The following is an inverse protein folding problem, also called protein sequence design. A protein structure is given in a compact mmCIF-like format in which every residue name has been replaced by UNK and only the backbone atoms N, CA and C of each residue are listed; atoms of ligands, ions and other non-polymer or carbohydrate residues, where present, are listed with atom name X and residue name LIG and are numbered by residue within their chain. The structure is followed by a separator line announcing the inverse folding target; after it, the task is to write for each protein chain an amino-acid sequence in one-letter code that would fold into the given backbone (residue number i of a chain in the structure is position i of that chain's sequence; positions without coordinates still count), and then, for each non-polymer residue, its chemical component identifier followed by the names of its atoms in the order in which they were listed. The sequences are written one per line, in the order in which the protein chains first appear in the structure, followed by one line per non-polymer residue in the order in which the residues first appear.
data_IF_600010480976
#
_entry.id   IF_600010480976
#
_cell.length_a   1.000
_cell.length_b   1.000
_cell.length_c   1.000
_cell.angle_alpha   90.00
_cell.angle_beta   90.00
_cell.angle_gamma   90.00
#
_symmetry.space_group_name_H-M   'P 1'
#
loop_
_entity.id
_entity.type
_entity.pdbx_description
1 polymer ?
#
# COMPACT_ATOMS: atom_id res chain seq x y z
N UNK A 1 24.92 6.05 -12.31
CA UNK A 1 23.65 6.19 -11.11
C UNK A 1 23.16 5.37 -10.48
N UNK A 2 23.92 5.48 -8.76
CA UNK A 2 22.57 4.59 -8.11
C UNK A 2 22.22 5.25 -7.57
N UNK A 3 20.23 4.89 -8.20
CA UNK A 3 19.56 5.50 -7.35
C UNK A 3 19.27 5.48 -6.01
N UNK A 4 18.60 6.46 -5.32
CA UNK A 4 18.72 6.61 -3.64
C UNK A 4 17.19 5.73 -3.47
N UNK A 5 17.76 4.24 -2.94
CA UNK A 5 16.99 3.47 -2.80
C UNK A 5 17.40 3.28 -1.47
N UNK A 6 18.11 3.88 -0.81
CA UNK A 6 18.51 4.96 0.39
C UNK A 6 17.50 4.51 1.64
N UNK A 7 17.10 3.80 2.34
CA UNK A 7 16.92 3.37 3.43
C UNK A 7 14.85 3.21 3.32
N UNK A 8 14.68 2.08 2.55
CA UNK A 8 13.45 1.27 2.32
C UNK A 8 13.59 0.75 3.91
N UNK A 9 13.12 1.04 4.78
CA UNK A 9 12.62 0.38 6.18
C UNK A 9 12.69 -1.21 5.53
N UNK A 10 13.35 -1.83 6.39
CA UNK A 10 13.17 -3.34 6.13
C UNK A 10 11.72 -4.23 6.69
N UNK A 11 11.39 -3.26 7.57
CA UNK A 11 9.69 -3.60 8.40
C UNK A 11 9.11 -2.36 8.19
N UNK A 12 8.43 -2.00 7.59
CA UNK A 12 7.90 -1.02 7.23
C UNK A 12 6.37 -1.09 7.78
N UNK A 13 5.32 -0.52 8.56
CA UNK A 13 4.58 -0.90 9.35
C UNK A 13 3.67 -0.77 8.21
N UNK A 14 2.85 -1.36 8.53
CA UNK A 14 1.11 -1.55 8.12
C UNK A 14 0.60 -0.53 8.04
N UNK A 15 0.20 0.28 6.50
CA UNK A 15 -0.74 1.84 6.56
C UNK A 15 -1.72 1.55 7.87
N UNK A 16 -2.75 0.84 8.55
CA UNK A 16 -3.84 0.54 9.57
C UNK A 16 -3.51 0.69 10.49
N UNK A 17 -2.28 0.52 10.87
CA UNK A 17 -1.63 0.85 12.22
C UNK A 17 -1.54 2.76 12.19
N UNK A 18 -0.85 2.90 10.78
CA UNK A 18 -0.98 4.64 11.17
C UNK A 18 -2.10 5.25 10.84
N UNK A 19 -3.46 4.86 9.96
CA UNK A 19 -4.68 5.46 10.26
C UNK A 19 -5.46 5.10 11.61
N UNK A 20 -5.43 4.28 12.11
CA UNK A 20 -5.90 4.23 13.53
C UNK A 20 -5.25 4.86 14.09
N UNK A 21 -3.92 5.11 14.73
CA UNK A 21 -2.72 5.94 15.75
C UNK A 21 -3.17 7.41 15.32
N UNK A 22 -3.08 7.85 14.01
CA UNK A 22 -2.76 8.97 13.54
C UNK A 22 -3.74 9.83 13.01
N UNK A 23 -4.89 8.93 12.88
CA UNK A 23 -6.37 10.06 11.85
C UNK A 23 -7.33 9.57 12.56
N UNK A 24 -7.28 8.15 13.44
CA UNK A 24 -8.61 8.06 13.74
C UNK A 24 -8.77 8.34 15.36
N UNK A 25 -7.58 8.01 15.77
CA UNK A 25 -7.68 8.08 17.21
C UNK A 25 -7.59 9.35 17.76
N UNK A 26 -6.94 10.64 17.32
CA UNK A 26 -6.26 12.04 17.75
C UNK A 26 -8.35 12.39 17.29
N UNK A 27 -8.84 12.27 16.60
CA UNK A 27 -10.44 12.80 16.37
C UNK A 27 -11.83 12.33 17.42
N UNK A 28 -11.10 11.12 18.75
CA UNK A 28 -11.80 10.43 19.30
C UNK A 28 -12.88 9.86 18.92
N UNK A 29 -12.92 9.45 17.97
CA UNK A 29 -14.15 8.26 16.79
C UNK A 29 -14.07 6.87 17.32
N UNK A 30 -14.81 6.41 17.87
CA UNK A 30 -15.19 4.58 17.88
C UNK A 30 -14.92 4.58 16.32
N UNK A 31 -14.42 2.96 16.31
CA UNK A 31 -14.41 2.21 14.94
C UNK A 31 -15.42 2.32 14.48
N UNK A 32 -16.76 2.57 14.66
CA UNK A 32 -18.52 2.41 14.65
C UNK A 32 -18.20 3.66 13.38
N UNK A 33 -18.15 4.97 14.42
CA UNK A 33 -18.51 6.17 14.48
C UNK A 33 -17.41 6.96 13.12
N UNK A 34 -16.29 6.05 12.94
CA UNK A 34 -15.23 6.33 11.93
C UNK A 34 -15.58 5.50 10.83
N UNK A 35 -16.31 4.50 10.71
CA UNK A 35 -16.72 3.48 9.95
C UNK A 35 -18.34 4.76 8.97
N UNK A 36 -18.98 4.88 9.78
CA UNK A 36 -19.75 5.96 9.30
C UNK A 36 -19.52 7.09 8.05
N UNK A 37 -18.89 7.71 8.79
CA UNK A 37 -18.04 8.84 9.05
C UNK A 37 -17.19 8.42 6.85
N UNK A 38 -16.64 7.31 6.81
CA UNK A 38 -15.91 6.65 5.18
C UNK A 38 -16.88 6.34 4.82
N UNK A 39 -18.25 5.98 5.12
CA UNK A 39 -19.59 5.18 4.29
C UNK A 39 -18.74 3.72 4.22
N UNK A 40 -18.43 3.10 5.41
CA UNK A 40 -18.10 1.63 5.16
C UNK A 40 -18.42 0.91 5.74
N UNK A 41 -18.40 -0.42 6.18
CA UNK A 41 -18.97 -1.23 7.28
C UNK A 41 -18.00 -1.48 8.34
N UNK A 42 -18.45 -1.18 9.63
CA UNK A 42 -17.39 -1.54 10.78
C UNK A 42 -16.47 -2.44 10.61
N UNK A 43 -17.00 -3.89 9.82
CA UNK A 43 -16.29 -4.31 9.73
C UNK A 43 -14.83 -4.28 8.62
N UNK A 44 -15.23 -3.92 7.55
CA UNK A 44 -14.70 -3.20 6.59
C UNK A 44 -13.21 -2.57 7.00
N UNK A 45 -13.60 -1.65 8.28
CA UNK A 45 -12.94 -0.51 8.85
C UNK A 45 -11.74 -1.15 9.80
N UNK A 46 -12.54 -2.10 10.45
CA UNK A 46 -11.97 -3.23 11.85
C UNK A 46 -11.14 -3.89 11.31
N UNK A 47 -11.13 -4.49 10.00
CA UNK A 47 -9.78 -5.30 9.42
C UNK A 47 -8.36 -5.07 8.90
N UNK A 48 -8.79 -3.42 8.49
CA UNK A 48 -7.96 -2.41 7.77
C UNK A 48 -7.62 -1.85 9.18
N UNK A 49 -7.98 -1.19 10.15
CA UNK A 49 -7.26 -0.98 11.28
C UNK A 49 -6.35 -2.02 12.52
N UNK A 50 -6.78 -3.14 12.28
CA UNK A 50 -6.01 -3.82 12.83
C UNK A 50 -4.90 -4.87 11.90
N UNK A 51 -4.95 -4.00 11.19
CA UNK A 51 -3.72 -4.40 9.79
C UNK A 51 -3.75 -6.02 9.32
N UNK A 52 -5.03 -6.58 8.97
CA UNK A 52 -5.85 -7.84 8.37
C UNK A 52 -6.04 -7.67 7.10
N UNK A 53 -6.33 -6.40 6.40
CA UNK A 53 -6.94 -5.84 5.30
C UNK A 53 -5.67 -4.40 4.95
N UNK A 54 -5.15 -4.96 3.43
CA UNK A 54 -4.70 -3.87 2.68
C UNK A 54 -5.76 -2.23 2.57
N UNK A 55 -5.17 -1.42 2.53
CA UNK A 55 -5.35 0.06 1.64
C UNK A 55 -5.97 0.00 0.15
N UNK A 56 -7.12 -0.24 0.55
CA UNK A 56 -7.55 -0.03 -1.25
C UNK A 56 -7.44 0.91 -1.74
N UNK A 57 -7.31 1.81 -3.24
CA UNK A 57 -7.39 3.19 -3.34
C UNK A 57 -8.81 3.89 -3.02
N UNK A 58 -9.84 3.32 -3.18
CA UNK A 58 -11.20 3.52 -2.64
C UNK A 58 -11.41 4.14 -1.42
N UNK A 59 -10.48 3.72 -0.88
CA UNK A 59 -10.96 3.83 0.49
C UNK A 59 -9.76 4.91 1.28
N UNK A 60 -8.58 4.97 0.51
CA UNK A 60 -7.60 5.87 0.08
C UNK A 60 -8.02 7.13 0.35
N UNK A 61 -8.93 7.69 -0.88
CA UNK A 61 -9.69 8.55 -1.22
C UNK A 61 -10.70 8.88 -0.37
N UNK A 62 -11.76 7.82 0.32
CA UNK A 62 -12.20 8.12 1.53
C UNK A 62 -12.07 8.82 2.84
N UNK A 63 -10.28 8.19 3.42
CA UNK A 63 -9.77 9.18 3.83
C UNK A 63 -9.26 10.17 3.92
N UNK A 64 -8.63 10.65 2.64
CA UNK A 64 -8.59 12.03 2.06
C UNK A 64 -9.70 12.74 2.40
N UNK A 65 -11.02 12.15 1.47
CA UNK A 65 -12.37 13.90 1.56
C UNK A 65 -12.91 13.47 2.63
N UNK A 66 -12.17 12.64 4.10
CA UNK A 66 -13.15 12.36 5.31
C UNK A 66 -11.94 13.74 6.42
N UNK A 67 -10.74 12.97 6.20
CA UNK A 67 -9.75 13.72 7.21
C UNK A 67 -8.79 14.50 6.83
N UNK A 68 -8.88 15.04 5.39
CA UNK A 68 -7.51 15.28 4.74
C UNK A 68 -6.67 15.03 4.36
N UNK A 69 -6.36 13.61 4.67
CA UNK A 69 -4.83 13.22 4.68
C UNK A 69 -5.04 12.33 3.06
N UNK A 70 -3.38 12.73 2.48
CA UNK A 70 -3.46 12.26 1.11
C UNK A 70 -3.26 11.24 0.85
N UNK A 71 -4.07 10.87 0.07
CA UNK A 71 -4.21 9.20 -0.46
C UNK A 71 -2.96 8.99 -1.22
N UNK A 72 -2.52 9.92 -1.59
CA UNK A 72 -1.31 9.50 -2.22
C UNK A 72 -0.11 9.10 -1.71
N UNK A 73 -0.07 9.97 0.16
CA UNK A 73 1.31 9.43 1.21
C UNK A 73 0.49 8.55 1.38
N UNK A 74 -0.96 7.64 1.49
CA UNK A 74 -1.35 6.41 2.37
C UNK A 74 -0.79 5.21 1.26
N UNK A 75 -1.05 5.74 0.07
CA UNK A 75 -0.73 4.68 -1.10
C UNK A 75 0.35 4.44 -1.06
N UNK A 76 1.52 4.87 -0.65
CA UNK A 76 3.02 4.91 -1.33
C UNK A 76 3.18 4.12 0.61
N UNK A 77 2.73 4.20 1.66
CA UNK A 77 2.78 3.71 2.66
C UNK A 77 2.51 2.06 2.72
N UNK A 78 1.17 1.71 1.91
CA UNK A 78 1.15 0.63 1.40
C UNK A 78 1.93 -0.33 0.64
N UNK A 79 2.30 0.45 -0.46
CA UNK A 79 2.63 0.09 -1.10
C UNK A 79 4.41 -0.38 -0.81
N UNK A 80 4.99 0.18 0.45
CA UNK A 80 6.12 0.11 0.80
C UNK A 80 5.85 -1.40 1.77
N UNK A 81 5.00 -1.69 2.46
CA UNK A 81 4.71 -2.91 3.14
C UNK A 81 3.93 -4.15 2.15
N UNK A 82 3.83 -4.06 1.23
CA UNK A 82 3.21 -4.47 0.44
C UNK A 82 4.67 -5.16 -0.16
N UNK A 83 5.65 -3.73 -0.53
CA UNK A 83 6.92 -4.47 -1.77
C UNK A 83 7.78 -5.73 -0.24
N UNK A 84 7.81 -5.07 0.74
CA UNK A 84 7.91 -6.11 2.22
C UNK A 84 7.87 -6.90 2.15
N UNK A 85 6.52 -7.23 2.54
CA UNK A 85 5.95 -8.75 2.29
C UNK A 85 6.04 -9.55 1.53
N UNK A 86 6.28 -8.61 -0.14
CA UNK A 86 6.64 -9.78 -1.25
C UNK A 86 7.66 -9.82 -1.31
N UNK A 87 9.08 -9.23 -0.84
CA UNK A 87 10.28 -10.06 -0.30
C UNK A 87 10.58 -10.72 0.43
N UNK A 88 10.01 -10.75 1.49
CA UNK A 88 10.05 -11.62 2.73
C UNK A 88 9.69 -13.25 1.91
N UNK A 89 8.99 -13.04 0.93
CA UNK A 89 8.53 -14.16 0.25
C UNK A 89 8.77 -14.27 -0.84
N UNK A 90 9.95 -13.85 -1.41
CA UNK A 90 10.45 -13.63 -2.62
C UNK A 90 11.04 -15.75 -3.23
N UNK A 91 11.39 -16.43 -1.92
CA UNK A 91 11.96 -17.50 -2.15
C UNK A 91 10.99 -18.37 -2.69
N UNK A 92 9.71 -18.17 -2.88
CA UNK A 92 8.46 -19.22 -2.86
C UNK A 92 8.04 -18.72 -4.45
N UNK A 93 8.49 -17.54 -4.67
CA UNK A 93 8.38 -17.57 -6.12
C UNK A 93 9.29 -18.00 -7.42
N UNK A 94 8.86 -18.72 -7.64
CA UNK A 94 9.97 -20.00 -8.99
C UNK A 94 9.55 -18.83 -10.40
N UNK A 95 10.62 -18.39 -11.10
CA UNK A 95 10.69 -17.86 -12.02
C UNK A 95 11.98 -17.90 -12.80
N UNK A 96 12.49 -18.32 -14.07
CA UNK A 96 13.90 -18.13 -14.94
C UNK A 96 14.12 -16.80 -15.27
N UNK A 97 15.04 -16.06 -15.31
CA UNK A 97 15.51 -14.89 -16.07
C UNK A 97 14.88 -15.38 -17.87
N UNK A 98 14.17 -13.95 -17.79
CA UNK A 98 13.93 -13.96 -19.51
C UNK A 98 15.44 -13.52 -20.21
N UNK A 99 15.40 -14.92 -20.92
CA UNK A 99 16.85 -14.22 -21.92
C UNK A 99 15.97 -13.98 -23.16
N UNK A 100 16.02 -12.69 -23.55
CA UNK A 100 15.35 -12.41 -25.09
C UNK A 100 16.66 -12.57 -25.93
N UNK A 101 15.96 -12.86 -27.13
CA UNK A 101 16.77 -13.25 -28.40
C UNK A 101 17.08 -11.50 -28.93
N UNK A 102 18.29 -11.62 -29.06
CA UNK A 102 19.15 -10.01 -29.86
C UNK A 102 17.64 -9.85 -30.99
N UNK A 103 17.09 -9.01 -30.66
CA UNK A 103 16.94 -7.96 -32.04
C UNK A 103 17.30 -8.14 -32.87
N UNK A 104 16.59 -8.68 -33.71
CA UNK A 104 17.52 -8.90 -35.26
C UNK A 104 17.78 -7.29 -35.95
N UNK A 105 18.25 -6.73 -35.95
CA UNK A 105 18.73 -4.90 -36.68
C UNK A 105 18.29 -4.88 -37.80
N UNK A 106 18.07 -5.90 -38.73
CA UNK A 106 17.39 -6.04 -40.17
C UNK A 106 15.60 -6.26 -40.41
N UNK A 107 14.99 -6.44 -39.32
CA UNK A 107 14.00 -6.58 -39.28
C UNK A 107 13.12 -5.27 -39.09
N UNK A 108 13.80 -3.72 -38.84
CA UNK A 108 12.81 -2.75 -38.62
C UNK A 108 13.31 -1.84 -39.63
N UNK A 109 13.42 -2.52 -40.86
CA UNK A 109 13.53 -1.86 -42.39
C UNK A 109 13.17 -2.66 -43.53
N UNK A 110 11.62 -2.55 -43.03
CA UNK A 110 10.46 -2.73 -44.39
C UNK A 110 9.02 -2.12 -43.69
#
# INVERSE_FOLDING_TARGET
MAALDGIRMMNPPHVGGFIKHEIIEPFGLSVTDAAEVLGVTRATLSTLLNERAHLSPEMAVRIEKAFGVSMATLMRMQNSYDIAQARKRAGEINVAPFQGKPLDPQSALV
#
